data_IF_916349813123
#
_entry.id   IF_916349813123
#
_cell.length_a   1.000
_cell.length_b   1.000
_cell.length_c   1.000
_cell.angle_alpha   90.00
_cell.angle_beta   90.00
_cell.angle_gamma   90.00
#
_symmetry.space_group_name_H-M   'P 1'
#
loop_
_entity.id
_entity.type
_entity.pdbx_description
1 polymer ?
#
# COMPACT_ATOMS: atom_id res chain seq x y z
N UNK A 1 13.84 7.18 16.41
CA UNK A 1 12.78 7.88 16.25
C UNK A 1 12.25 6.98 14.84
N UNK A 2 11.75 6.48 14.37
CA UNK A 2 11.09 5.72 13.07
C UNK A 2 10.37 6.97 12.31
N UNK A 3 10.73 7.27 11.58
CA UNK A 3 9.98 8.32 10.81
C UNK A 3 8.47 7.36 9.87
N UNK A 4 7.56 7.33 9.84
CA UNK A 4 6.07 6.92 9.66
C UNK A 4 6.47 7.40 7.63
N UNK A 5 7.33 6.67 7.21
CA UNK A 5 7.88 5.98 5.67
C UNK A 5 6.45 5.33 5.39
N UNK A 6 5.42 5.47 4.21
CA UNK A 6 4.81 5.09 3.43
C UNK A 6 4.85 3.87 3.38
N UNK A 7 6.21 3.49 3.06
CA UNK A 7 6.44 2.45 1.77
C UNK A 7 6.40 0.61 3.15
N UNK A 8 6.50 1.12 3.89
CA UNK A 8 7.27 -0.04 4.89
C UNK A 8 5.99 -1.04 5.28
N UNK A 9 4.79 -0.71 5.25
CA UNK A 9 3.38 -1.49 5.78
C UNK A 9 2.86 -1.90 4.04
N UNK A 10 2.36 -0.92 3.16
CA UNK A 10 2.00 -0.96 2.08
C UNK A 10 2.36 -0.73 1.22
N UNK A 11 2.66 -0.95 -0.28
CA UNK A 11 2.88 -0.54 -1.07
C UNK A 11 1.77 0.49 -2.32
N UNK A 12 0.66 0.38 -1.96
CA UNK A 12 -0.06 1.36 -1.82
C UNK A 12 -0.09 2.60 -0.35
N UNK A 13 0.39 3.84 -0.16
CA UNK A 13 0.58 4.34 1.12
C UNK A 13 -0.97 5.10 1.56
N UNK A 14 -1.95 4.76 1.90
CA UNK A 14 -3.01 5.19 2.22
C UNK A 14 -2.93 4.82 3.84
N UNK A 15 -2.78 4.08 4.82
CA UNK A 15 -2.78 4.13 5.97
C UNK A 15 -1.51 3.20 7.10
N UNK A 16 -1.63 3.55 8.15
CA UNK A 16 0.10 3.31 8.86
C UNK A 16 -0.86 2.10 10.19
N UNK A 17 -0.10 1.90 11.39
CA UNK A 17 -0.60 1.29 11.85
C UNK A 17 -1.09 2.17 13.76
N UNK A 18 -1.21 3.77 13.45
CA UNK A 18 -1.84 4.55 14.39
C UNK A 18 -3.36 4.25 14.31
N UNK A 19 -4.10 3.93 14.98
CA UNK A 19 -5.41 3.63 15.22
C UNK A 19 -6.20 3.08 14.11
N UNK A 20 -5.52 1.76 13.41
CA UNK A 20 -5.35 0.93 12.27
C UNK A 20 -5.23 -0.58 12.59
N UNK A 21 -5.98 -1.15 12.61
CA UNK A 21 -5.80 -2.36 12.46
C UNK A 21 -6.49 -3.29 11.54
N UNK A 22 -5.92 -4.60 10.67
CA UNK A 22 -5.53 -4.87 10.02
C UNK A 22 -5.91 -6.03 9.74
N UNK A 23 -6.37 -7.17 9.16
CA UNK A 23 -6.59 -8.89 8.49
C UNK A 23 -6.33 -8.69 7.25
N UNK A 24 -5.48 -9.49 6.71
CA UNK A 24 -5.26 -9.94 5.48
C UNK A 24 -4.82 -11.56 5.17
N UNK A 25 -5.19 -11.74 3.86
CA UNK A 25 -4.72 -13.13 3.34
C UNK A 25 -4.09 -12.85 2.00
N UNK A 26 -2.86 -13.72 1.68
CA UNK A 26 -2.01 -13.41 1.29
C UNK A 26 -1.79 -15.06 0.23
N UNK A 27 -1.75 -14.89 -0.82
CA UNK A 27 -1.55 -15.85 -2.06
C UNK A 27 -0.13 -15.33 -2.44
N UNK A 28 0.41 -16.57 -2.38
CA UNK A 28 2.25 -16.17 -3.28
C UNK A 28 2.34 -17.65 -3.89
N UNK A 29 2.29 -17.71 -5.03
CA UNK A 29 3.01 -18.40 -6.31
C UNK A 29 4.36 -18.16 -6.97
N UNK A 30 4.61 -19.67 -6.98
CA UNK A 30 6.42 -19.43 -8.12
C UNK A 30 6.07 -20.66 -9.30
N UNK A 31 5.23 -19.45 -10.54
CA UNK A 31 5.02 -21.02 -11.66
C UNK A 31 6.03 -20.82 -12.10
N UNK A 32 6.87 -20.00 -12.33
CA UNK A 32 8.61 -20.23 -13.04
C UNK A 32 9.89 -20.08 -11.59
N UNK A 33 10.67 -20.38 -12.05
CA UNK A 33 11.86 -20.12 -10.76
C UNK A 33 12.38 -18.92 -10.67
N UNK A 34 12.34 -18.09 -11.95
CA UNK A 34 12.57 -16.67 -11.46
C UNK A 34 11.29 -15.80 -11.55
N UNK A 35 10.33 -16.13 -11.48
CA UNK A 35 8.52 -15.36 -11.80
C UNK A 35 7.96 -15.80 -9.87
N UNK A 36 7.78 -14.76 -9.40
CA UNK A 36 7.33 -14.98 -8.27
C UNK A 36 6.18 -13.85 -8.41
N UNK A 37 4.58 -14.40 -8.02
CA UNK A 37 3.43 -13.69 -8.57
C UNK A 37 3.32 -13.46 -6.72
N UNK A 38 2.58 -12.73 -6.21
CA UNK A 38 2.25 -12.33 -4.58
C UNK A 38 0.94 -11.43 -5.25
N UNK A 39 -0.09 -11.91 -4.58
CA UNK A 39 -1.51 -10.84 -4.55
C UNK A 39 -2.02 -11.72 -2.61
N UNK A 40 -2.79 -10.33 -2.52
CA UNK A 40 -2.71 -10.28 -0.99
C UNK A 40 -4.17 -9.22 -1.35
N UNK A 41 -5.58 -9.91 -0.21
CA UNK A 41 -6.96 -9.51 0.39
C UNK A 41 -6.48 -8.57 1.35
N UNK A 42 -6.82 -7.44 1.84
CA UNK A 42 -6.33 -6.48 3.10
C UNK A 42 -7.97 -6.22 3.65
N UNK A 43 -8.29 -5.84 4.27
CA UNK A 43 -9.12 -5.74 5.35
C UNK A 43 -8.96 -5.05 6.63
N UNK A 44 -9.46 -3.24 6.48
CA UNK A 44 -8.67 -2.26 7.29
C UNK A 44 -10.14 -2.05 8.04
N UNK A 45 -9.34 -1.48 9.06
CA UNK A 45 -10.46 -0.38 10.43
C UNK A 45 -9.61 0.66 11.20
N UNK A 46 -10.42 1.26 11.84
CA UNK A 46 -9.67 1.82 12.84
C UNK A 46 -9.74 1.05 14.17
N UNK A 47 -8.96 1.10 15.26
CA UNK A 47 -9.39 0.65 16.44
C UNK A 47 -9.94 1.13 17.24
N UNK A 48 -10.04 2.86 17.07
CA UNK A 48 -11.31 3.20 17.80
C UNK A 48 -11.88 4.30 16.86
N UNK A 49 -13.22 4.46 17.06
CA UNK A 49 -14.20 5.11 15.97
C UNK A 49 -14.55 6.72 16.35
N UNK A 50 -13.90 7.18 17.30
CA UNK A 50 -13.86 8.53 17.62
C UNK A 50 -12.47 9.09 17.69
N UNK A 51 -11.35 8.38 17.18
CA UNK A 51 -10.24 8.92 16.74
C UNK A 51 -9.81 9.04 15.66
N UNK A 52 -9.29 9.65 15.11
CA UNK A 52 -8.74 10.11 13.83
C UNK A 52 -8.24 8.91 12.69
N UNK A 53 -8.36 8.79 11.42
CA UNK A 53 -7.51 8.42 10.42
C UNK A 53 -6.24 8.81 10.36
N UNK A 54 -4.86 8.28 10.44
CA UNK A 54 -3.67 9.26 10.54
C UNK A 54 -2.98 8.35 9.33
N UNK A 55 -3.35 9.25 8.58
CA UNK A 55 -1.69 8.98 7.17
C UNK A 55 -0.90 9.45 7.61
N UNK A 56 0.31 8.64 6.66
CA UNK A 56 1.79 9.65 6.75
C UNK A 56 1.75 10.57 5.83
N UNK A 57 2.40 11.88 6.27
CA UNK A 57 2.99 12.59 5.22
C UNK A 57 4.11 12.58 4.54
N UNK A 58 4.98 12.15 5.11
CA UNK A 58 6.84 12.08 5.06
C UNK A 58 7.21 13.08 5.39
N UNK A 59 8.36 13.44 5.27
CA UNK A 59 9.32 14.71 5.44
C UNK A 59 9.11 15.72 4.73
N UNK A 60 8.15 15.12 2.93
CA UNK A 60 8.52 16.26 2.09
C UNK A 60 7.57 17.68 2.28
N UNK A 61 6.92 17.90 3.55
CA UNK A 61 5.49 19.05 3.59
C UNK A 61 6.22 19.49 4.63
N UNK A 62 6.78 20.65 4.57
CA UNK A 62 7.58 21.69 5.77
C UNK A 62 6.41 22.46 6.99
N UNK A 63 5.22 22.54 6.20
CA UNK A 63 4.01 22.35 7.09
C UNK A 63 3.01 21.48 7.96
N UNK A 64 3.61 20.21 7.88
CA UNK A 64 2.63 19.25 8.16
C UNK A 64 3.71 18.03 8.87
N UNK A 65 3.36 17.65 10.30
CA UNK A 65 4.58 16.96 10.99
C UNK A 65 4.51 15.55 11.23
N UNK A 66 4.68 15.05 9.39
CA UNK A 66 5.02 14.05 9.25
C UNK A 66 3.85 13.02 9.09
N UNK A 67 2.66 13.50 9.60
CA UNK A 67 1.05 13.05 9.70
C UNK A 67 -0.01 13.95 9.11
N UNK A 68 -0.89 13.06 8.41
CA UNK A 68 -2.07 13.96 8.46
C UNK A 68 -3.31 13.59 9.05
N UNK A 69 -4.12 14.15 9.78
CA UNK A 69 -5.33 13.40 10.10
C UNK A 69 -6.58 13.86 9.22
N UNK A 70 -7.56 13.24 9.12
CA UNK A 70 -8.81 12.68 9.00
C UNK A 70 -9.92 12.39 9.75
N UNK A 71 -10.67 13.14 9.79
CA UNK A 71 -11.65 12.52 10.97
C UNK A 71 -12.40 10.98 10.30
N UNK A 72 -12.54 10.22 11.18
CA UNK A 72 -13.05 8.95 11.23
C UNK A 72 -14.59 9.08 11.00
N UNK A 73 -15.55 10.13 11.71
CA UNK A 73 -16.94 10.27 11.25
C UNK A 73 -17.41 9.20 12.09
N UNK A 74 -16.98 9.25 13.38
CA UNK A 74 -17.56 8.28 14.08
C UNK A 74 -18.03 6.56 13.58
N UNK A 75 -17.10 6.53 12.65
CA UNK A 75 -17.17 4.61 11.88
C UNK A 75 -15.84 4.52 11.85
N UNK A 76 -15.62 2.74 12.14
CA UNK A 76 -14.35 2.63 11.87
C UNK A 76 -13.87 1.98 10.71
N UNK A 77 -15.17 1.24 9.76
CA UNK A 77 -14.86 0.63 8.06
C UNK A 77 -13.63 1.81 7.46
N UNK A 78 -13.03 1.32 7.36
CA UNK A 78 -11.49 2.08 6.32
C UNK A 78 -11.71 2.07 4.92
N UNK A 79 -11.42 0.48 4.90
CA UNK A 79 -11.34 0.13 3.62
C UNK A 79 -10.83 -1.16 3.47
N UNK A 80 -11.08 -1.66 2.01
CA UNK A 80 -10.50 -2.99 1.60
C UNK A 80 -9.68 -2.77 0.56
N UNK A 81 -8.85 -3.43 0.31
CA UNK A 81 -7.84 -2.96 -0.74
C UNK A 81 -7.29 -4.78 -1.02
N UNK A 82 -6.90 -4.53 -2.34
CA UNK A 82 -6.44 -6.16 -3.15
C UNK A 82 -4.97 -5.55 -3.86
N UNK A 83 -4.36 -6.31 -4.03
CA UNK A 83 -3.16 -5.98 -4.40
C UNK A 83 -2.30 -7.38 -5.26
N UNK A 84 -1.92 -6.94 -6.45
CA UNK A 84 -1.14 -7.81 -7.38
C UNK A 84 0.50 -7.59 -7.44
N UNK A 85 1.64 -8.39 -7.05
CA UNK A 85 2.73 -7.69 -7.08
C UNK A 85 3.27 -9.40 -8.02
N UNK A 86 3.95 -9.06 -8.89
CA UNK A 86 4.67 -9.74 -10.08
C UNK A 86 6.48 -9.62 -10.22
N UNK A 87 7.22 -9.81 -9.51
CA UNK A 87 8.53 -9.75 -9.43
C UNK A 87 9.30 -10.88 -10.66
N UNK A 88 9.66 -10.56 -11.44
CA UNK A 88 10.59 -11.59 -13.10
C UNK A 88 12.00 -11.26 -12.55
N UNK A 89 12.84 -12.15 -11.74
CA UNK A 89 14.51 -12.25 -12.10
C UNK A 89 15.21 -12.30 -13.42
N UNK A 90 16.05 -11.96 -13.45
CA UNK A 90 16.80 -12.60 -15.06
C UNK A 90 16.42 -12.21 -16.34
N UNK A 91 15.48 -11.49 -16.48
CA UNK A 91 14.77 -11.45 -17.75
C UNK A 91 15.44 -11.28 -18.75
N UNK A 92 16.42 -10.37 -18.78
CA UNK A 92 17.92 -10.45 -19.65
C UNK A 92 18.91 -10.41 -18.92
N UNK A 93 19.92 -11.06 -19.79
CA UNK A 93 21.21 -11.01 -18.86
C UNK A 93 22.28 -11.00 -20.64
N UNK A 94 23.53 -9.34 -20.33
CA UNK A 94 24.45 -9.09 -21.44
C UNK A 94 25.48 -9.13 -20.23
N UNK A 95 26.77 -9.33 -20.46
CA UNK A 95 28.16 -9.06 -20.01
C UNK A 95 27.80 -9.25 -18.74
N UNK A 96 27.50 -10.18 -17.75
CA UNK A 96 26.98 -10.16 -16.70
C UNK A 96 26.79 -9.19 -16.11
N UNK A 97 25.52 -8.56 -16.64
CA UNK A 97 24.26 -7.50 -16.04
C UNK A 97 23.57 -8.52 -16.52
N UNK A 98 22.90 -8.22 -15.29
CA UNK A 98 20.77 -8.96 -15.11
C UNK A 98 20.07 -7.60 -15.12
N UNK A 99 18.75 -7.65 -15.95
CA UNK A 99 18.18 -6.91 -15.46
C UNK A 99 16.85 -8.10 -15.11
N UNK A 100 15.97 -7.26 -14.10
CA UNK A 100 14.88 -8.06 -13.51
C UNK A 100 13.89 -7.18 -13.65
N UNK A 101 12.56 -7.11 -13.55
CA UNK A 101 11.14 -6.56 -13.34
C UNK A 101 10.66 -6.74 -12.17
N UNK A 102 9.86 -5.98 -11.99
CA UNK A 102 8.56 -5.66 -10.49
C UNK A 102 7.70 -4.90 -11.25
N UNK A 103 6.50 -5.61 -11.02
CA UNK A 103 5.05 -4.97 -11.88
C UNK A 103 4.43 -5.10 -10.06
N UNK A 104 3.55 -3.47 -9.69
CA UNK A 104 2.45 -3.93 -8.84
C UNK A 104 1.21 -3.27 -9.58
N UNK A 105 0.27 -3.63 -8.67
CA UNK A 105 -0.59 -3.27 -8.83
C UNK A 105 -2.00 -3.42 -7.86
N UNK A 106 -2.47 -2.52 -7.28
CA UNK A 106 -3.65 -2.53 -6.23
C UNK A 106 -4.74 -1.55 -6.50
N UNK A 107 -5.99 -2.07 -6.09
CA UNK A 107 -7.44 -1.48 -6.17
C UNK A 107 -7.79 -1.66 -4.53
N UNK A 108 -8.05 0.10 -4.34
CA UNK A 108 -8.77 0.02 -2.96
C UNK A 108 -9.85 0.42 -2.84
N UNK A 109 -11.28 -0.06 -2.17
CA UNK A 109 -12.36 0.23 -1.81
C UNK A 109 -12.59 1.11 -0.48
N UNK A 110 -12.54 2.69 -0.95
CA UNK A 110 -13.21 3.29 0.34
C UNK A 110 -14.59 2.65 1.00
N UNK A 111 -14.32 2.97 2.47
CA UNK A 111 -15.73 2.41 3.00
C UNK A 111 -15.96 4.05 4.05
N UNK A 112 -16.78 3.78 5.12
CA UNK A 112 -17.44 5.00 5.43
C UNK A 112 -16.05 6.30 6.11
N UNK A 113 -15.17 5.60 6.58
CA UNK A 113 -14.05 6.50 6.79
C UNK A 113 -14.24 7.48 5.65
N UNK A 114 -13.56 6.84 4.99
CA UNK A 114 -12.98 7.44 3.77
C UNK A 114 -13.98 8.33 2.59
N UNK A 115 -15.39 7.74 2.47
CA UNK A 115 -16.31 8.52 2.07
C UNK A 115 -16.83 9.72 2.64
N UNK A 116 -16.61 9.38 4.10
CA UNK A 116 -16.92 10.82 5.16
C UNK A 116 -16.32 12.08 4.63
N UNK A 117 -15.02 11.72 4.21
CA UNK A 117 -13.97 12.26 3.57
C UNK A 117 -13.32 12.78 2.96
N UNK A 118 -14.05 12.20 1.53
CA UNK A 118 -13.95 12.29 0.64
C UNK A 118 -15.29 12.04 -0.50
N UNK A 119 -16.07 12.82 -0.82
CA UNK A 119 -17.49 12.79 -1.11
C UNK A 119 -17.45 12.45 -2.57
N UNK A 120 -16.41 12.16 -3.62
CA UNK A 120 -16.47 12.72 -5.26
C UNK A 120 -16.35 10.59 -5.82
N UNK A 121 -15.35 10.45 -4.79
CA UNK A 121 -14.56 8.97 -5.13
C UNK A 121 -13.99 8.57 -3.78
N UNK A 122 -14.36 7.35 -3.53
CA UNK A 122 -13.68 6.79 -2.64
C UNK A 122 -12.60 5.83 -2.49
N UNK A 123 -12.90 4.76 -4.04
CA UNK A 123 -11.62 4.48 -4.47
C UNK A 123 -10.61 4.83 -4.84
N UNK A 124 -9.69 3.71 -4.93
CA UNK A 124 -7.81 4.74 -5.65
C UNK A 124 -7.11 3.01 -6.43
N UNK A 125 -7.14 3.05 -7.46
CA UNK A 125 -6.00 2.57 -7.92
C UNK A 125 -4.65 2.92 -8.08
N UNK A 126 -3.95 2.25 -8.13
CA UNK A 126 -2.24 2.14 -8.23
C UNK A 126 -1.28 1.07 -8.42
N UNK A 127 -0.28 2.02 -9.25
CA UNK A 127 0.02 0.63 -10.11
C UNK A 127 1.81 1.35 -10.21
N UNK A 128 2.98 0.78 -10.29
CA UNK A 128 3.83 0.98 -11.46
C UNK A 128 4.83 -0.30 -11.89
N UNK A 129 5.54 0.03 -11.93
CA UNK A 129 6.84 -0.82 -12.98
C UNK A 129 7.97 -0.16 -12.39
N UNK A 130 9.16 -1.25 -12.44
CA UNK A 130 10.22 -1.48 -11.74
C UNK A 130 11.04 -2.27 -11.90
N UNK A 131 12.46 -1.47 -13.23
CA UNK A 131 13.44 -2.20 -13.72
C UNK A 131 14.16 -2.41 -12.60
N UNK A 132 14.87 -3.41 -12.83
CA UNK A 132 16.13 -4.14 -11.67
C UNK A 132 16.97 -4.10 -11.94
N UNK A 133 18.55 -3.57 -12.17
CA UNK A 133 19.70 -4.08 -12.80
C UNK A 133 20.55 -4.21 -11.71
N UNK A 134 20.97 -5.69 -11.59
CA UNK A 134 21.77 -6.11 -10.89
C UNK A 134 23.62 -6.59 -11.89
N UNK A 135 24.62 -6.30 -11.39
CA UNK A 135 25.94 -6.34 -11.54
C UNK A 135 26.59 -7.16 -11.09
#
# INVERSE_FOLDING_TARGET
>A
MMIPTLRIYAFTPFYNLMNTQYVFGQVILKPHKKVLVRSDLHYLQLTEEEDYWYLGSGITRPDQFGYVKKPSGNDDDLATMWDLSIFIKDLASYNGVKLGLNLYYSHVWGNDVIEYNFTKDDDMDFFYVEAVITF
#
